data_IF_540854002479
#
_entry.id   IF_540854002479
#
_cell.length_a   1.000
_cell.length_b   1.000
_cell.length_c   1.000
_cell.angle_alpha   90.00
_cell.angle_beta   90.00
_cell.angle_gamma   90.00
#
_symmetry.space_group_name_H-M   'P 1'
#
loop_
_entity.id
_entity.type
_entity.pdbx_description
1 polymer ?
#
# COMPACT_ATOMS: atom_id res chain seq x y z
N UNK A 1 12.03 2.39 3.64
CA UNK A 1 10.21 1.74 3.89
C UNK A 1 10.12 0.57 3.26
N UNK A 2 10.16 -0.61 3.61
CA UNK A 2 9.42 -1.97 3.27
C UNK A 2 8.45 -1.99 2.89
N UNK A 3 7.67 -2.94 2.34
CA UNK A 3 6.31 -3.33 1.95
C UNK A 3 5.80 -4.81 2.73
N UNK A 4 5.44 -4.20 3.78
CA UNK A 4 4.77 -5.73 4.71
C UNK A 4 3.56 -6.19 4.42
N UNK A 5 3.84 -7.72 3.88
CA UNK A 5 2.71 -8.19 3.96
C UNK A 5 2.11 -9.24 4.74
N UNK A 6 1.62 -9.10 5.51
CA UNK A 6 1.44 -9.67 7.21
C UNK A 6 -0.17 -10.05 6.81
N UNK A 7 -0.92 -9.81 6.26
CA UNK A 7 -1.94 -10.56 6.03
C UNK A 7 -2.34 -11.42 5.66
N UNK A 8 -1.48 -11.96 4.50
CA UNK A 8 -1.67 -13.31 4.15
C UNK A 8 0.01 -13.82 3.72
N UNK A 9 0.11 -15.02 3.39
CA UNK A 9 1.33 -15.52 2.53
C UNK A 9 1.30 -16.06 1.44
N UNK A 10 2.16 -16.55 0.47
CA UNK A 10 2.19 -17.55 -0.82
C UNK A 10 1.78 -18.93 -0.27
N UNK A 11 0.99 -19.31 -1.32
CA UNK A 11 0.95 -20.71 -1.13
C UNK A 11 1.64 -21.48 -0.93
N UNK A 12 2.98 -21.18 -1.70
CA UNK A 12 4.06 -22.04 -1.82
C UNK A 12 4.98 -21.87 -0.56
N UNK A 13 4.74 -21.08 0.85
CA UNK A 13 5.19 -20.85 1.71
C UNK A 13 5.03 -21.74 2.91
N UNK A 14 6.26 -22.21 2.95
CA UNK A 14 6.96 -23.56 3.78
C UNK A 14 5.36 -23.73 4.86
N UNK A 15 5.18 -22.62 5.09
CA UNK A 15 3.99 -23.10 6.21
C UNK A 15 2.93 -23.09 5.66
N UNK A 16 2.40 -23.30 4.54
CA UNK A 16 1.63 -23.36 4.10
C UNK A 16 1.42 -24.95 2.99
N UNK A 17 2.83 -24.55 1.98
CA UNK A 17 3.04 -25.81 1.19
C UNK A 17 2.18 -26.17 -0.01
N UNK A 18 1.69 -25.26 -0.39
CA UNK A 18 0.92 -26.65 -1.18
C UNK A 18 1.17 -27.33 -1.94
N UNK A 19 2.70 -27.22 -2.61
CA UNK A 19 3.40 -27.80 -3.61
C UNK A 19 4.43 -29.07 -2.89
N UNK A 20 3.88 -29.15 -1.52
CA UNK A 20 4.93 -29.70 -0.90
C UNK A 20 5.91 -29.91 -1.33
N UNK A 21 6.50 -28.63 -1.38
CA UNK A 21 8.43 -28.44 -1.51
C UNK A 21 8.62 -28.37 0.15
N UNK A 22 8.25 -28.66 0.96
CA UNK A 22 8.83 -28.09 2.35
C UNK A 22 8.48 -29.81 2.87
N UNK A 23 8.54 -29.82 4.63
CA UNK A 23 7.86 -30.69 5.15
C UNK A 23 7.17 -30.15 6.20
N UNK A 24 5.51 -30.94 6.31
CA UNK A 24 4.55 -30.39 7.10
C UNK A 24 4.14 -29.16 7.04
N UNK A 25 3.77 -28.48 5.86
CA UNK A 25 2.57 -27.58 5.72
C UNK A 25 1.67 -28.07 5.82
N UNK A 26 0.48 -26.74 6.31
CA UNK A 26 -0.71 -26.53 6.83
C UNK A 26 -1.29 -27.50 5.97
N UNK A 27 -1.05 -27.07 4.64
CA UNK A 27 -2.25 -27.46 3.08
C UNK A 27 -2.99 -29.22 3.47
N UNK A 28 -1.64 -29.80 3.39
CA UNK A 28 -2.18 -31.09 3.53
C UNK A 28 -1.97 -32.07 4.84
N UNK A 29 -1.09 -31.43 5.77
CA UNK A 29 -0.84 -31.79 7.22
C UNK A 29 -1.88 -31.66 8.26
N UNK A 30 -3.01 -31.80 8.69
CA UNK A 30 -4.02 -31.85 9.64
C UNK A 30 -2.93 -31.28 10.72
N UNK A 31 -1.90 -32.51 10.89
CA UNK A 31 -1.26 -32.17 12.60
C UNK A 31 -0.14 -31.23 12.02
N UNK A 32 0.05 -30.33 11.20
CA UNK A 32 0.98 -29.35 10.84
C UNK A 32 1.24 -28.53 12.31
N UNK A 33 2.11 -28.39 12.93
CA UNK A 33 2.33 -26.96 13.64
C UNK A 33 1.50 -25.85 13.12
N UNK A 34 2.05 -25.64 12.36
CA UNK A 34 1.02 -24.11 11.16
C UNK A 34 -0.59 -24.37 10.97
N UNK A 35 -0.91 -25.60 11.21
CA UNK A 35 -2.10 -25.79 10.79
C UNK A 35 -3.43 -24.96 10.99
N UNK A 36 -3.40 -24.69 12.19
CA UNK A 36 -3.63 -23.30 13.38
C UNK A 36 -3.31 -21.70 12.53
N UNK A 37 -2.29 -21.59 12.22
CA UNK A 37 -1.99 -20.21 11.72
C UNK A 37 -2.80 -20.07 10.49
N UNK A 38 -3.85 -20.55 9.80
CA UNK A 38 -4.64 -21.16 8.47
C UNK A 38 -6.18 -20.87 9.27
N UNK A 39 -7.00 -20.80 8.57
CA UNK A 39 -8.58 -21.11 8.52
C UNK A 39 -8.80 -21.81 7.17
N UNK A 40 -9.59 -22.92 7.32
CA UNK A 40 -10.20 -24.00 6.33
C UNK A 40 -11.69 -24.03 6.53
N UNK A 41 -12.62 -23.85 5.11
CA UNK A 41 -13.76 -24.06 5.05
C UNK A 41 -13.73 -25.98 5.41
N UNK A 42 -15.09 -26.20 5.92
CA UNK A 42 -15.50 -27.34 5.96
C UNK A 42 -15.29 -28.33 4.81
N UNK A 43 -15.23 -28.14 3.56
CA UNK A 43 -15.03 -28.55 2.13
C UNK A 43 -13.16 -28.92 1.76
N UNK A 44 -12.30 -28.69 3.08
CA UNK A 44 -10.95 -27.84 2.89
C UNK A 44 -10.55 -27.47 2.36
N UNK A 45 -11.28 -26.65 1.79
CA UNK A 45 -10.18 -25.04 1.01
C UNK A 45 -10.07 -24.17 2.11
N UNK A 46 -8.76 -23.18 1.69
CA UNK A 46 -8.33 -22.19 2.89
C UNK A 46 -9.12 -21.70 2.52
N UNK A 47 -9.27 -20.62 3.77
CA UNK A 47 -10.00 -18.53 3.58
C UNK A 47 -8.53 -18.01 3.18
N UNK A 48 -8.75 -17.91 2.21
CA UNK A 48 -8.06 -16.68 1.26
C UNK A 48 -8.17 -15.62 0.87
N UNK A 49 -7.25 -14.19 0.96
CA UNK A 49 -7.57 -12.60 0.67
C UNK A 49 -8.58 -12.67 -0.54
N UNK A 50 -9.82 -12.16 -0.64
CA UNK A 50 -10.61 -12.03 -1.57
C UNK A 50 -10.82 -13.18 -2.47
N UNK A 51 -11.00 -14.50 -1.79
CA UNK A 51 -11.08 -15.83 -2.23
C UNK A 51 -10.02 -16.71 -3.35
N UNK A 52 -8.51 -15.52 -3.51
CA UNK A 52 -7.79 -16.02 -4.21
C UNK A 52 -6.77 -16.79 -3.67
N UNK A 53 -7.20 -18.52 -3.89
CA UNK A 53 -6.15 -19.49 -2.94
C UNK A 53 -5.05 -19.16 -3.41
N UNK A 54 -4.33 -18.22 -4.13
CA UNK A 54 -2.71 -18.23 -3.89
C UNK A 54 -2.34 -17.50 -2.60
N UNK A 55 -2.86 -17.29 -2.28
CA UNK A 55 -3.11 -15.91 -0.96
C UNK A 55 -3.73 -16.58 0.24
N UNK A 56 -2.88 -17.74 0.96
CA UNK A 56 -3.55 -18.38 1.87
C UNK A 56 -3.78 -16.97 3.37
N UNK A 57 -5.17 -16.68 3.87
CA UNK A 57 -5.22 -15.65 4.84
C UNK A 57 -4.40 -16.24 6.07
N UNK A 58 -3.37 -15.31 7.01
CA UNK A 58 -2.65 -15.67 8.46
C UNK A 58 -3.71 -15.57 9.29
N UNK A 59 -3.81 -16.32 10.41
CA UNK A 59 -4.95 -16.47 11.68
C UNK A 59 -4.32 -15.60 12.68
N UNK A 60 -4.56 -14.09 12.80
CA UNK A 60 -4.13 -13.69 14.46
C UNK A 60 -4.27 -14.14 15.18
N UNK A 61 -5.93 -14.95 15.17
CA UNK A 61 -6.14 -15.58 16.88
C UNK A 61 -5.26 -16.75 17.50
N UNK A 62 -4.16 -16.70 16.79
CA UNK A 62 -3.13 -18.16 16.75
C UNK A 62 -2.10 -16.83 17.83
N UNK A 63 -1.81 -17.45 18.69
CA UNK A 63 -0.47 -16.45 19.42
C UNK A 63 1.18 -16.81 18.89
N UNK A 64 1.08 -17.66 17.92
CA UNK A 64 2.64 -18.08 17.34
C UNK A 64 2.60 -17.05 15.67
N UNK A 65 1.19 -16.97 15.15
CA UNK A 65 1.36 -16.18 14.40
C UNK A 65 1.67 -14.60 15.13
N UNK A 66 1.25 -14.25 15.70
CA UNK A 66 1.64 -12.72 16.46
C UNK A 66 2.39 -12.74 16.95
N UNK A 67 3.65 -13.64 16.84
CA UNK A 67 4.93 -14.12 17.88
C UNK A 67 5.61 -13.49 16.57
N UNK A 68 6.05 -14.24 15.69
CA UNK A 68 6.27 -14.61 14.40
C UNK A 68 6.13 -13.20 13.57
N UNK A 69 5.00 -12.26 13.58
CA UNK A 69 4.73 -11.16 12.92
C UNK A 69 5.54 -10.16 13.47
N UNK A 70 4.93 -9.83 14.84
CA UNK A 70 5.29 -8.58 15.35
C UNK A 70 5.73 -8.71 17.09
N UNK A 71 5.57 -9.70 17.74
CA UNK A 71 5.37 -9.50 19.05
C UNK A 71 6.82 -10.14 19.68
N UNK A 72 7.32 -11.03 18.93
CA UNK A 72 8.60 -11.79 19.20
C UNK A 72 9.77 -10.89 19.43
N UNK A 73 10.88 -11.16 20.00
CA UNK A 73 12.16 -10.31 19.65
C UNK A 73 12.42 -10.79 18.39
N UNK A 74 12.72 -12.04 17.80
CA UNK A 74 13.49 -12.42 16.63
C UNK A 74 11.33 -11.88 15.39
N UNK A 75 10.80 -11.19 15.85
CA UNK A 75 9.66 -11.01 14.22
C UNK A 75 9.85 -10.69 12.92
N UNK A 76 9.16 -10.59 12.23
CA UNK A 76 9.64 -10.29 10.78
C UNK A 76 9.76 -8.93 11.23
N UNK A 77 8.81 -7.84 11.41
CA UNK A 77 8.80 -6.62 11.84
C UNK A 77 9.98 -5.79 12.38
N UNK A 78 10.39 -6.75 13.60
CA UNK A 78 11.53 -6.05 14.31
C UNK A 78 12.84 -6.47 13.63
N UNK A 79 12.60 -7.32 13.05
CA UNK A 79 13.91 -8.21 12.59
C UNK A 79 14.63 -7.28 11.03
N UNK A 80 13.99 -6.78 10.81
CA UNK A 80 14.39 -5.97 9.39
C UNK A 80 14.89 -3.81 10.07
N UNK A 81 13.98 -3.82 11.44
CA UNK A 81 13.83 -2.32 12.01
C UNK A 81 15.35 -2.63 12.69
N UNK A 82 16.11 -3.56 12.69
CA UNK A 82 16.92 -3.93 13.80
C UNK A 82 18.78 -3.86 12.48
N UNK A 83 20.22 -3.52 13.31
CA UNK A 83 20.82 -3.80 12.54
C UNK A 83 20.87 -5.11 11.70
N UNK A 84 21.71 -5.43 10.38
CA UNK A 84 22.19 -4.48 10.21
C UNK A 84 21.59 -4.13 8.77
N UNK A 85 20.25 -4.23 9.26
CA UNK A 85 19.11 -3.70 7.74
C UNK A 85 18.51 -2.10 8.22
N UNK A 86 18.19 -1.82 9.42
CA UNK A 86 17.89 -0.89 10.17
C UNK A 86 16.77 -0.14 9.46
N UNK A 87 15.86 -0.37 8.56
CA UNK A 87 14.72 0.20 7.57
C UNK A 87 13.97 1.35 8.41
N UNK A 88 13.57 1.96 7.61
CA UNK A 88 12.98 3.12 8.39
C UNK A 88 11.68 3.40 8.43
N UNK A 89 11.00 2.48 8.07
CA UNK A 89 9.44 2.03 8.04
C UNK A 89 8.98 1.24 7.23
N UNK A 90 7.49 0.92 7.67
CA UNK A 90 6.58 -0.36 6.88
C UNK A 90 5.93 0.68 6.14
N UNK A 91 5.36 0.05 5.00
CA UNK A 91 3.94 -0.16 4.36
C UNK A 91 3.19 -1.05 4.43
N UNK A 92 1.72 -0.80 4.74
CA UNK A 92 1.07 -2.36 5.33
C UNK A 92 -0.03 -2.82 4.14
N UNK A 93 0.49 -3.90 3.68
CA UNK A 93 -0.57 -4.72 2.84
C UNK A 93 -1.54 -4.82 3.04
N UNK A 94 -2.78 -4.42 2.74
CA UNK A 94 -4.47 -4.60 2.77
C UNK A 94 -4.61 -4.37 4.44
N UNK A 95 -4.11 -3.68 4.96
CA UNK A 95 -3.93 -3.20 6.53
C UNK A 95 -5.71 -3.66 6.92
N UNK A 96 -6.76 -3.08 6.13
CA UNK A 96 -8.01 -2.95 7.02
C UNK A 96 -8.79 -4.50 6.62
N UNK A 97 -8.23 -4.95 5.90
CA UNK A 97 -8.80 -7.06 5.96
C UNK A 97 -8.05 -7.87 7.03
N UNK A 98 -6.65 -7.12 7.62
CA UNK A 98 -5.95 -7.78 8.79
C UNK A 98 -6.60 -8.19 10.01
N UNK A 99 -6.50 -9.86 10.49
CA UNK A 99 -7.73 -10.23 11.53
C UNK A 99 -7.53 -11.48 12.22
N UNK A 100 -8.50 -11.44 12.95
CA UNK A 100 -8.70 -13.56 13.47
C UNK A 100 -9.72 -13.91 12.37
N UNK A 101 -9.29 -15.66 12.70
CA UNK A 101 -10.56 -16.61 12.16
C UNK A 101 -11.36 -15.97 10.76
N UNK A 102 -9.91 -15.87 9.91
CA UNK A 102 -10.38 -15.52 8.31
C UNK A 102 -11.01 -14.10 8.34
N UNK A 103 -11.82 -13.34 9.33
CA UNK A 103 -12.08 -12.32 9.82
C UNK A 103 -11.79 -10.89 9.40
N UNK A 104 -11.66 -9.30 9.72
CA UNK A 104 -11.10 -8.64 10.22
C UNK A 104 -11.51 -8.20 11.46
N UNK A 105 -11.78 -9.39 12.51
CA UNK A 105 -11.85 -9.09 13.83
C UNK A 105 -10.27 -8.72 14.61
N UNK A 106 -10.61 -8.14 15.46
CA UNK A 106 -9.52 -8.37 16.38
C UNK A 106 -8.24 -6.88 15.81
N UNK A 107 -8.96 -6.27 14.56
CA UNK A 107 -7.64 -5.53 13.50
C UNK A 107 -6.77 -4.26 14.21
N UNK A 108 -7.89 -3.40 14.91
CA UNK A 108 -7.40 -2.06 15.81
C UNK A 108 -6.04 -3.19 16.63
N UNK A 109 -6.69 -4.23 17.20
CA UNK A 109 -5.43 -4.55 18.72
C UNK A 109 -4.29 -4.80 17.86
N UNK A 110 -4.56 -5.99 16.74
CA UNK A 110 -3.18 -6.27 16.06
C UNK A 110 -2.33 -4.75 15.53
N UNK A 111 -2.78 -4.31 14.64
CA UNK A 111 -2.08 -3.01 14.61
C UNK A 111 -1.72 -2.44 15.39
N UNK A 112 -2.80 -2.18 15.88
CA UNK A 112 -1.51 -1.44 17.60
C UNK A 112 -0.39 -2.06 18.21
N UNK A 113 -0.64 -3.48 18.34
CA UNK A 113 0.21 -4.15 18.60
C UNK A 113 1.76 -3.95 17.73
N UNK A 114 1.53 -4.02 16.54
CA UNK A 114 2.37 -4.05 15.31
C UNK A 114 3.17 -2.54 15.10
N UNK A 115 1.88 -1.79 15.38
CA UNK A 115 2.44 -0.53 15.90
C UNK A 115 3.77 0.01 16.90
N UNK A 116 3.30 -0.47 18.08
CA UNK A 116 3.92 -0.33 19.49
C UNK A 116 5.34 -1.31 18.96
N UNK A 117 5.44 -2.04 18.71
CA UNK A 117 6.90 -3.11 17.72
C UNK A 117 7.31 -2.46 16.81
N UNK A 118 7.12 -1.67 16.19
CA UNK A 118 8.03 -1.04 15.49
C UNK A 118 8.35 0.05 15.85
N UNK A 119 7.52 1.09 16.81
CA UNK A 119 7.91 2.25 17.79
C UNK A 119 8.83 2.21 18.66
N UNK A 120 8.82 0.89 19.19
CA UNK A 120 9.97 0.49 20.54
C UNK A 120 11.36 0.02 19.43
N UNK A 121 11.61 -0.39 18.37
CA UNK A 121 12.80 -0.65 17.77
C UNK A 121 12.90 0.68 17.27
N UNK A 122 12.41 1.57 16.45
CA UNK A 122 12.71 2.98 15.90
C UNK A 122 11.74 3.82 16.16
N UNK A 123 11.63 4.52 17.24
CA UNK A 123 10.47 5.89 17.44
C UNK A 123 10.03 6.39 16.01
N UNK A 124 11.24 6.97 15.34
CA UNK A 124 11.22 7.54 13.86
C UNK A 124 10.75 6.81 12.31
N UNK A 125 10.69 5.30 12.67
CA UNK A 125 9.93 4.18 11.59
C UNK A 125 8.63 5.06 11.37
N UNK A 126 8.48 5.28 9.78
CA UNK A 126 7.54 5.58 9.51
C UNK A 126 6.41 4.49 9.13
N UNK A 127 5.33 4.44 9.53
CA UNK A 127 3.93 3.17 9.21
C UNK A 127 3.01 4.01 8.82
N UNK A 128 3.03 2.91 7.38
CA UNK A 128 1.80 3.83 6.38
C UNK A 128 0.71 2.64 6.13
N UNK A 129 -0.20 2.44 6.10
CA UNK A 129 -1.23 1.90 5.96
C UNK A 129 -2.09 1.23 4.73
N UNK A 130 -1.92 0.41 4.21
CA UNK A 130 -2.82 0.42 2.63
C UNK A 130 -4.64 0.79 2.89
N UNK A 131 -5.22 2.02 2.76
CA UNK A 131 -6.32 1.99 2.34
C UNK A 131 -6.78 2.29 1.07
N UNK A 132 -7.70 2.15 0.67
CA UNK A 132 -8.62 2.40 -0.49
C UNK A 132 -9.40 3.18 -0.19
N UNK A 133 -10.46 3.16 1.13
CA UNK A 133 -11.58 3.60 1.70
C UNK A 133 -10.78 5.03 2.31
N UNK A 134 -12.21 5.50 3.21
CA UNK A 134 -11.77 5.97 4.35
C UNK A 134 -10.75 5.72 5.40
N UNK A 135 -9.79 6.11 5.77
CA UNK A 135 -8.36 5.56 6.45
C UNK A 135 -8.37 5.71 8.29
N UNK A 136 -9.12 7.22 7.74
CA UNK A 136 -9.33 8.38 9.24
C UNK A 136 -9.99 7.73 10.45
N UNK A 137 -10.43 6.43 11.03
CA UNK A 137 -10.72 5.29 11.88
C UNK A 137 -9.26 4.78 12.37
N UNK A 138 -8.42 4.46 11.73
CA UNK A 138 -7.17 3.74 11.67
C UNK A 138 -6.41 5.08 12.80
N UNK A 139 -6.72 5.78 11.53
CA UNK A 139 -5.07 7.10 12.13
C UNK A 139 -5.43 8.19 13.37
N UNK A 140 -7.08 8.06 13.70
CA UNK A 140 -7.50 8.29 15.30
C UNK A 140 -7.29 7.38 15.90
N UNK A 141 -7.21 6.21 15.64
CA UNK A 141 -6.55 5.34 16.88
C UNK A 141 -5.46 5.03 17.29
N UNK A 142 -4.43 6.13 16.53
CA UNK A 142 -3.13 5.71 16.43
C UNK A 142 -2.12 4.71 16.24
N UNK A 143 -2.49 3.78 14.88
CA UNK A 143 -2.31 2.60 15.10
C UNK A 143 -1.65 2.54 13.75
N UNK A 144 -1.55 3.68 13.23
CA UNK A 144 -0.76 3.97 11.88
C UNK A 144 -0.93 5.57 11.76
N UNK A 145 0.79 5.44 11.44
CA UNK A 145 1.48 7.69 11.20
C UNK A 145 0.06 8.02 9.75
N UNK A 146 0.58 7.51 8.45
CA UNK A 146 -0.40 7.38 7.55
C UNK A 146 -1.19 6.44 6.97
N UNK A 147 -1.79 6.48 5.95
CA UNK A 147 -2.50 6.30 4.87
C UNK A 147 -1.70 6.69 3.75
N UNK A 148 -2.05 5.36 2.57
CA UNK A 148 -1.88 5.58 1.13
C UNK A 148 -3.12 6.59 1.07
N UNK A 149 -3.05 7.41 0.60
CA UNK A 149 -4.30 8.72 0.81
C UNK A 149 -4.94 8.88 -0.93
N UNK A 150 -5.68 7.59 -0.73
CA UNK A 150 -6.54 7.65 -2.13
C UNK A 150 -7.43 8.56 -1.81
N UNK A 151 -8.04 8.59 -0.91
CA UNK A 151 -9.45 8.78 -0.65
C UNK A 151 -9.41 10.77 -0.56
N UNK A 152 -8.62 10.97 0.34
CA UNK A 152 -8.19 12.67 0.31
C UNK A 152 -7.14 13.21 -0.63
N UNK A 153 -6.45 12.30 -1.29
CA UNK A 153 -5.94 12.91 -2.50
C UNK A 153 -5.93 12.23 -4.04
N UNK A 154 -5.98 11.03 -4.28
CA UNK A 154 -5.95 10.56 -5.88
C UNK A 154 -6.90 10.37 -5.97
N UNK A 155 -7.97 10.37 -5.65
CA UNK A 155 -9.73 9.75 -6.25
C UNK A 155 -10.17 11.10 -6.57
N UNK A 156 -10.04 12.21 -5.41
CA UNK A 156 -10.59 13.57 -5.92
C UNK A 156 -9.93 14.00 -7.19
N UNK A 157 -7.95 14.23 -7.26
CA UNK A 157 -7.46 14.53 -8.36
C UNK A 157 -7.67 13.73 -9.66
N UNK A 158 -7.93 12.36 -9.62
CA UNK A 158 -8.63 11.50 -10.59
C UNK A 158 -10.08 11.84 -11.26
N UNK A 159 -10.97 11.86 -10.05
CA UNK A 159 -12.18 12.40 -10.63
C UNK A 159 -12.05 13.53 -11.35
N UNK A 160 -11.45 15.08 -10.74
CA UNK A 160 -11.89 16.31 -11.33
C UNK A 160 -10.58 16.07 -12.59
N UNK A 161 -9.56 15.84 -13.12
CA UNK A 161 -8.38 15.49 -13.70
C UNK A 161 -9.04 14.61 -15.25
N UNK A 162 -9.14 13.22 -14.81
CA UNK A 162 -9.57 12.17 -15.62
C UNK A 162 -11.27 11.89 -15.99
N UNK A 163 -12.15 12.63 -14.87
CA UNK A 163 -13.23 12.64 -15.54
C UNK A 163 -14.21 11.34 -14.71
N UNK A 164 -13.32 10.52 -14.44
CA UNK A 164 -13.32 9.05 -14.14
C UNK A 164 -13.54 8.42 -12.41
N UNK A 165 -14.64 7.78 -11.96
CA UNK A 165 -14.13 7.25 -10.72
C UNK A 165 -13.24 5.76 -10.88
N UNK A 166 -12.88 4.60 -9.49
CA UNK A 166 -12.24 3.82 -9.15
C UNK A 166 -12.94 2.70 -10.36
N UNK A 167 -14.21 2.76 -10.43
CA UNK A 167 -14.65 1.19 -11.38
C UNK A 167 -15.07 2.36 -12.68
N UNK A 168 -14.07 3.15 -13.16
CA UNK A 168 -13.71 3.63 -14.68
C UNK A 168 -15.05 4.28 -14.92
N UNK A 169 -16.29 4.55 -14.30
CA UNK A 169 -17.30 5.55 -14.48
C UNK A 169 -17.45 6.75 -14.73
N UNK A 170 -17.94 7.60 -15.57
CA UNK A 170 -17.89 9.19 -15.98
C UNK A 170 -18.12 9.56 -14.63
N UNK A 171 -17.35 10.19 -14.03
CA UNK A 171 -17.66 10.86 -12.57
C UNK A 171 -17.32 12.76 -13.56
N UNK A 172 -18.33 13.63 -13.10
CA UNK A 172 -18.15 15.00 -13.19
C UNK A 172 -17.68 15.84 -11.91
N UNK A 173 -16.61 16.41 -11.73
CA UNK A 173 -16.67 16.64 -10.52
C UNK A 173 -15.55 18.08 -10.79
N UNK A 174 -16.43 19.38 -10.38
CA UNK A 174 -15.91 20.18 -10.18
C UNK A 174 -14.76 21.18 -10.04
N UNK A 175 -13.72 22.31 -10.10
CA UNK A 175 -12.75 22.19 -9.21
C UNK A 175 -13.05 23.05 -7.64
N UNK A 176 -14.18 23.48 -7.73
CA UNK A 176 -14.47 24.00 -6.45
C UNK A 176 -14.91 22.22 -5.44
N UNK A 177 -15.79 21.63 -6.02
CA UNK A 177 -16.07 20.39 -5.46
C UNK A 177 -14.94 19.70 -5.39
N UNK A 178 -13.77 19.40 -6.00
CA UNK A 178 -12.79 18.95 -5.66
C UNK A 178 -11.88 19.29 -4.50
N UNK A 179 -11.97 20.74 -4.26
CA UNK A 179 -11.29 21.46 -3.10
C UNK A 179 -11.91 21.09 -2.16
N UNK A 180 -13.18 20.88 -1.59
CA UNK A 180 -14.34 20.81 -0.96
C UNK A 180 -14.19 19.30 -0.68
N UNK A 181 -14.03 18.26 -1.27
CA UNK A 181 -13.83 17.27 -0.90
C UNK A 181 -12.25 17.11 -0.31
N UNK A 182 -11.24 17.34 -1.00
CA UNK A 182 -10.23 16.92 0.05
C UNK A 182 -9.72 18.32 0.96
N UNK A 183 -10.74 19.07 1.07
CA UNK A 183 -10.49 19.92 2.54
C UNK A 183 -11.19 19.38 3.46
N UNK A 184 -12.64 18.66 3.18
CA UNK A 184 -13.37 18.05 3.87
C UNK A 184 -12.27 16.66 4.62
N UNK A 185 -12.20 16.17 4.05
CA UNK A 185 -11.16 15.00 4.09
C UNK A 185 -9.87 14.95 5.10
N UNK A 186 -9.19 16.11 4.59
CA UNK A 186 -8.36 16.67 5.59
C UNK A 186 -8.54 17.11 6.79
N UNK A 187 -9.94 17.75 7.04
CA UNK A 187 -10.40 18.51 7.93
C UNK A 187 -11.07 17.44 9.33
N UNK A 188 -10.80 15.87 8.75
CA UNK A 188 -11.11 14.73 9.39
C UNK A 188 -9.70 14.40 10.37
N UNK A 189 -8.06 15.35 10.25
CA UNK A 189 -7.26 14.47 10.44
C UNK A 189 -6.54 15.36 11.60
N UNK A 190 -5.52 15.12 12.16
CA UNK A 190 -5.39 16.45 13.09
C UNK A 190 -4.05 16.84 12.02
N UNK A 191 -3.35 17.95 12.18
CA UNK A 191 -2.67 18.67 11.54
C UNK A 191 -0.97 17.65 11.69
N UNK A 192 -0.99 17.06 12.06
CA UNK A 192 0.24 16.68 12.31
C UNK A 192 0.34 15.08 11.49
N UNK A 193 -0.87 14.34 11.27
CA UNK A 193 -1.08 13.27 10.57
C UNK A 193 -1.47 14.33 9.03
N UNK A 194 -1.92 15.23 8.67
CA UNK A 194 -2.23 16.06 7.50
C UNK A 194 -0.56 16.06 6.74
N UNK A 195 0.43 16.45 7.83
CA UNK A 195 1.38 16.57 7.24
C UNK A 195 2.34 15.71 6.58
N UNK A 196 1.91 14.47 7.60
CA UNK A 196 2.69 12.99 7.04
C UNK A 196 1.83 12.01 5.75
N UNK A 197 0.39 12.44 5.45
CA UNK A 197 -0.32 11.54 4.77
C UNK A 197 0.35 11.18 3.02
N UNK A 198 0.36 9.93 2.53
CA UNK A 198 1.04 9.53 1.49
C UNK A 198 0.42 10.01 0.41
N UNK A 199 0.60 11.07 -0.48
CA UNK A 199 0.23 11.51 -1.57
C UNK A 199 0.44 10.72 -2.75
N UNK A 200 -0.17 10.06 -3.90
CA UNK A 200 0.42 9.32 -5.14
C UNK A 200 -0.82 9.66 -5.93
N UNK A 201 -0.67 9.78 -7.20
CA UNK A 201 -1.67 9.92 -8.09
C UNK A 201 -2.08 8.33 -8.86
N UNK A 202 -1.25 7.57 -8.48
CA UNK A 202 -1.57 5.72 -8.87
C UNK A 202 -0.37 5.45 -8.54
N UNK A 203 -0.89 4.29 -8.77
CA UNK A 203 -0.23 2.86 -7.82
C UNK A 203 0.70 1.83 -8.48
N UNK A 204 1.02 0.48 -8.11
CA UNK A 204 0.84 -0.71 -8.66
C UNK A 204 -0.75 -1.39 -8.81
N UNK A 205 -1.85 -0.77 -8.18
CA UNK A 205 -2.86 -1.43 -8.16
C UNK A 205 -3.96 -0.58 -9.11
N UNK A 206 -3.49 0.23 -9.36
CA UNK A 206 -4.44 0.87 -10.91
C UNK A 206 -3.66 1.22 -11.67
N UNK A 207 -4.66 1.78 -12.64
CA UNK A 207 -3.89 2.29 -14.51
C UNK A 207 -3.28 3.73 -13.70
N UNK A 208 -2.21 3.35 -14.73
CA UNK A 208 -1.20 5.13 -14.83
C UNK A 208 -2.18 6.18 -14.88
N UNK A 209 -1.66 7.08 -13.99
CA UNK A 209 -2.56 8.63 -14.27
C UNK A 209 -2.55 9.48 -15.33
N UNK A 210 -1.73 8.89 -16.46
CA UNK A 210 -1.18 9.52 -17.94
C UNK A 210 -2.26 8.59 -18.58
N UNK A 211 -2.39 7.64 -18.06
CA UNK A 211 -3.63 6.77 -19.04
C UNK A 211 -5.09 7.23 -18.82
N UNK A 212 -5.31 7.26 -17.59
CA UNK A 212 -6.67 8.12 -17.27
C UNK A 212 -6.70 9.45 -17.83
N UNK A 213 -5.49 10.00 -18.00
CA UNK A 213 -5.49 11.15 -18.98
C UNK A 213 -5.78 12.02 -20.29
N UNK A 214 -5.73 10.32 -21.06
CA UNK A 214 -6.06 9.91 -22.67
C UNK A 214 -4.25 10.43 -22.96
N UNK A 215 -3.19 10.13 -22.28
CA UNK A 215 -1.96 10.46 -22.96
C UNK A 215 -2.03 12.00 -22.64
N UNK A 216 -2.19 13.16 -22.13
CA UNK A 216 -2.54 14.01 -21.76
C UNK A 216 -1.56 14.51 -21.24
N UNK A 217 0.15 15.02 -21.78
CA UNK A 217 1.16 15.53 -21.22
C UNK A 217 0.74 16.84 -20.46
N UNK A 218 -0.37 17.96 -20.55
CA UNK A 218 0.01 18.95 -19.99
C UNK A 218 -1.45 18.87 -18.66
N UNK A 219 -1.79 17.46 -18.67
CA UNK A 219 -2.85 17.53 -17.67
C UNK A 219 -2.21 16.60 -16.05
N UNK A 220 -1.12 15.79 -17.12
CA UNK A 220 -0.29 14.94 -15.96
C UNK A 220 0.91 16.07 -14.98
N UNK A 221 1.20 16.98 -16.20
CA UNK A 221 2.11 18.60 -15.63
C UNK A 221 1.29 18.79 -14.24
N UNK A 222 0.03 19.47 -14.66
CA UNK A 222 -0.94 19.52 -13.87
C UNK A 222 -1.02 19.14 -12.54
N UNK A 223 -1.16 17.42 -12.58
CA UNK A 223 -0.93 16.93 -11.60
C UNK A 223 -0.34 16.50 -10.74
N UNK A 224 1.26 16.15 -11.43
CA UNK A 224 2.67 16.20 -10.35
C UNK A 224 2.69 18.11 -9.40
N UNK A 225 2.62 19.30 -10.85
CA UNK A 225 2.52 20.40 -9.50
C UNK A 225 2.02 19.88 -8.32
N UNK A 226 0.37 19.89 -8.40
CA UNK A 226 -0.36 19.60 -7.51
C UNK A 226 0.27 18.33 -6.16
N UNK A 227 1.00 17.42 -6.48
CA UNK A 227 1.27 16.28 -5.73
C UNK A 227 2.41 17.31 -5.28
N UNK A 228 3.38 17.64 -5.81
CA UNK A 228 4.48 18.38 -5.41
C UNK A 228 4.02 19.36 -4.20
N UNK A 229 3.15 20.19 -4.40
CA UNK A 229 2.71 21.15 -3.70
C UNK A 229 1.74 21.14 -2.63
N UNK A 230 0.98 19.82 -2.62
CA UNK A 230 0.15 19.86 -1.69
C UNK A 230 0.73 19.17 -0.21
N UNK A 231 -0.44 19.55 0.74
CA UNK A 231 0.06 18.85 2.14
C UNK A 231 0.45 17.37 1.97
N UNK A 232 1.47 16.75 2.64
CA UNK A 232 1.71 15.44 3.28
C UNK A 232 2.99 15.22 2.01
N UNK A 233 3.16 14.03 2.19
CA UNK A 233 4.34 12.99 1.59
C UNK A 233 4.31 13.05 0.39
N UNK A 234 4.84 13.82 -0.84
CA UNK A 234 4.66 13.28 -2.00
C UNK A 234 5.27 12.11 -2.49
N UNK A 235 4.75 10.94 -3.05
CA UNK A 235 5.20 9.46 -3.89
C UNK A 235 4.96 9.82 -5.16
N UNK A 236 5.95 9.33 -5.64
CA UNK A 236 6.28 9.19 -7.25
C UNK A 236 6.16 8.15 -7.59
N UNK A 237 4.92 7.50 -7.90
CA UNK A 237 5.02 6.16 -8.59
C UNK A 237 6.33 6.13 -10.27
N UNK A 238 7.21 4.53 -9.89
CA UNK A 238 8.27 5.42 -10.89
C UNK A 238 7.46 5.04 -12.79
N UNK A 239 8.36 5.79 -12.90
CA UNK A 239 7.83 6.01 -14.65
C UNK A 239 7.17 7.54 -14.54
N UNK A 240 6.12 7.80 -13.97
CA UNK A 240 5.30 8.87 -13.87
C UNK A 240 6.27 9.86 -14.45
N UNK A 241 7.86 10.21 -13.62
CA UNK A 241 8.12 11.50 -14.39
C UNK A 241 8.74 11.25 -15.51
N UNK A 242 8.71 10.35 -16.33
CA UNK A 242 9.06 9.86 -17.68
C UNK A 242 7.95 10.28 -18.27
N UNK A 243 6.57 10.32 -18.20
CA UNK A 243 5.16 9.97 -18.34
C UNK A 243 4.82 8.30 -19.12
N UNK A 244 4.98 7.73 -17.94
CA UNK A 244 5.02 5.91 -18.41
C UNK A 244 3.34 5.88 -18.62
N UNK A 245 2.88 5.00 -19.54
CA UNK A 245 1.80 4.61 -19.63
C UNK A 245 1.21 3.60 -19.06
N UNK A 246 -0.12 2.73 -19.29
CA UNK A 246 -0.20 1.74 -18.59
C UNK A 246 -1.78 1.65 -17.98
N UNK A 247 -2.60 0.04 -18.67
CA UNK A 247 -3.61 -0.06 -17.84
C UNK A 247 -3.47 -0.51 -16.67
N UNK A 248 -4.48 -0.90 -16.59
CA UNK A 248 -4.85 -1.86 -14.88
C UNK A 248 -3.80 -2.94 -15.09
N UNK A 249 -3.64 -3.36 -13.57
CA UNK A 249 -2.75 -4.31 -13.35
C UNK A 249 -2.77 -5.80 -14.16
N UNK A 250 -1.72 -6.44 -15.14
CA UNK A 250 -0.34 -6.26 -14.70
C UNK A 250 0.44 -4.98 -16.02
N UNK A 251 -0.40 -3.92 -16.29
CA UNK A 251 -0.22 -3.21 -17.69
C UNK A 251 0.56 -2.08 -16.72
N UNK A 252 -0.11 -1.32 -15.52
CA UNK A 252 0.51 0.22 -14.98
C UNK A 252 1.94 -0.74 -14.06
N UNK A 253 2.74 -2.16 -14.59
CA UNK A 253 4.11 -2.55 -13.76
C UNK A 253 4.86 -2.55 -15.27
N UNK A 254 4.95 -2.06 -16.09
CA UNK A 254 5.87 -1.71 -17.45
C UNK A 254 7.22 -1.58 -16.68
N UNK A 255 8.07 -2.58 -17.03
CA UNK A 255 9.19 -2.19 -16.95
C UNK A 255 9.71 -0.58 -17.56
N UNK A 256 11.27 -0.22 -16.73
CA UNK A 256 11.48 1.04 -16.44
C UNK A 256 12.12 1.50 -17.80
N UNK A 257 12.12 2.19 -18.83
CA UNK A 257 12.67 2.49 -20.29
C UNK A 257 13.82 3.09 -19.87
N UNK A 258 14.96 2.39 -19.86
CA UNK A 258 16.29 3.14 -19.47
C UNK A 258 16.28 3.99 -21.09
N UNK A 259 16.67 5.37 -21.04
CA UNK A 259 17.46 6.58 -21.86
C UNK A 259 15.55 7.18 -22.56
N UNK A 260 14.98 7.10 -21.94
CA UNK A 260 13.83 8.09 -22.19
C UNK A 260 13.91 9.74 -21.67
N UNK A 261 14.00 10.23 -22.46
CA UNK A 261 13.73 11.57 -21.48
C UNK A 261 12.77 12.07 -20.67
N UNK A 262 13.07 12.35 -19.22
CA UNK A 262 11.53 13.17 -18.46
C UNK A 262 10.57 14.24 -19.41
N UNK A 263 9.78 13.91 -19.28
CA UNK A 263 8.77 14.73 -19.91
C UNK A 263 8.76 16.40 -20.21
N UNK A 264 9.17 16.85 -21.26
CA UNK A 264 9.57 18.23 -21.25
C UNK A 264 10.71 18.29 -20.74
N UNK A 265 12.40 18.62 -21.08
CA UNK A 265 13.07 19.48 -21.13
C UNK A 265 12.93 20.83 -20.40
N UNK A 266 11.61 21.45 -20.73
CA UNK A 266 11.11 22.77 -20.91
C UNK A 266 10.58 23.47 -19.64
N UNK A 267 10.02 22.42 -19.37
CA UNK A 267 9.08 22.23 -17.90
C UNK A 267 8.74 21.75 -16.53
N UNK A 268 8.61 20.29 -16.74
CA UNK A 268 8.77 19.43 -15.60
C UNK A 268 9.81 18.24 -15.97
N UNK A 269 11.04 18.70 -16.21
CA UNK A 269 12.02 17.60 -16.00
C UNK A 269 13.02 17.84 -14.23
N UNK A 270 12.22 17.09 -13.40
CA UNK A 270 13.36 16.80 -12.18
C UNK A 270 14.33 16.45 -12.29
N UNK A 271 14.88 16.02 -13.38
CA UNK A 271 16.62 15.85 -13.62
C UNK A 271 16.90 15.47 -15.02
N UNK A 272 17.76 16.76 -14.84
CA UNK A 272 18.70 16.87 -16.07
C UNK A 272 20.30 15.97 -16.25
N UNK A 273 20.16 14.95 -17.17
CA UNK A 273 21.51 14.62 -17.22
C UNK A 273 22.74 15.17 -17.15
N UNK A 274 23.36 14.92 -16.21
CA UNK A 274 24.71 16.04 -16.45
C UNK A 274 25.38 16.15 -17.48
N UNK A 275 25.28 17.23 -18.72
CA UNK A 275 25.68 17.41 -19.62
C UNK A 275 27.42 17.26 -19.82
N UNK A 276 26.89 15.40 -21.00
CA UNK A 276 28.12 14.85 -21.01
C UNK A 276 29.43 16.11 -21.85
N UNK A 277 30.30 16.78 -21.46
CA UNK A 277 31.09 17.49 -21.91
C UNK A 277 32.06 16.44 -23.33
N UNK A 278 31.71 16.44 -24.43
CA UNK A 278 32.59 16.44 -25.31
C UNK A 278 33.15 15.20 -25.78
#
# INVERSE_FOLDING_TARGET
>A
MLDGVFNHTGDSHPWFDRYQQAEGGACHHPDSPYRGWFNFYPDGNVLSWKGNTNLPKLNFAEPQVVDTIYRADNSVVRHWLRPPYSIDGWRLDVVHMLGENGGAAGNLHHLAGMYQAIKQENPDAYVLGEHFGDARRWLHAGVEDAAMNYMGFALPVRAFLAGVDVAYHPVLLDAADCANWMDGYRAGLPHNRQLIQFNQLDSHDTARFLTLLDNNPRRMQMAAVWLLAWIGVPCLYYGDEIGLDGGNDPFCRKTFPLGRKPMGSATVGLVQPPDGTA
#
